data_IF_977634022870
#
_entry.id   IF_977634022870
#
_cell.length_a   1.000
_cell.length_b   1.000
_cell.length_c   1.000
_cell.angle_alpha   90.00
_cell.angle_beta   90.00
_cell.angle_gamma   90.00
#
_symmetry.space_group_name_H-M   'P 1'
#
loop_
_entity.id
_entity.type
_entity.pdbx_description
1 polymer ?
#
# COMPACT_ATOMS: atom_id res chain seq x y z
N UNK A 1 13.69 -7.62 -14.12
CA UNK A 1 12.86 -8.71 -13.91
C UNK A 1 12.01 -8.86 -12.50
N UNK A 2 12.50 -9.33 -11.55
CA UNK A 2 11.93 -9.17 -10.12
C UNK A 2 11.60 -8.53 -9.84
N UNK A 3 12.11 -7.43 -9.67
CA UNK A 3 11.50 -6.17 -8.85
C UNK A 3 10.29 -5.33 -9.82
N UNK A 4 10.16 -5.94 -11.03
CA UNK A 4 9.24 -5.23 -11.59
C UNK A 4 7.60 -6.19 -11.34
N UNK A 5 8.13 -7.38 -11.41
CA UNK A 5 6.98 -8.74 -10.68
C UNK A 5 6.69 -7.54 -9.36
N UNK A 6 7.31 -7.24 -8.49
CA UNK A 6 6.81 -7.02 -6.81
C UNK A 6 6.50 -6.12 -6.94
N UNK A 7 6.06 -4.59 -7.69
CA UNK A 7 5.72 -3.63 -7.82
C UNK A 7 4.93 -3.59 -8.68
N UNK A 8 4.34 -4.65 -9.49
CA UNK A 8 3.14 -4.92 -10.45
C UNK A 8 2.37 -5.67 -9.04
N UNK A 9 2.82 -6.58 -8.75
CA UNK A 9 1.84 -7.40 -7.10
C UNK A 9 1.29 -6.05 -6.07
N UNK A 10 2.20 -5.03 -6.15
CA UNK A 10 2.47 -4.18 -5.14
C UNK A 10 1.28 -3.02 -5.62
N UNK A 11 1.43 -3.03 -6.58
CA UNK A 11 0.38 -1.82 -7.26
C UNK A 11 -1.34 -2.58 -7.34
N UNK A 12 -1.45 -3.78 -7.36
CA UNK A 12 -2.59 -4.49 -7.21
C UNK A 12 -3.06 -4.81 -6.23
N UNK A 13 -2.36 -5.05 -5.27
CA UNK A 13 -2.52 -4.93 -3.75
C UNK A 13 -3.09 -3.90 -3.24
N UNK A 14 -2.40 -2.67 -3.87
CA UNK A 14 -2.98 -1.54 -3.57
C UNK A 14 -4.72 -0.64 -4.07
N UNK A 15 -4.65 -1.18 -5.59
CA UNK A 15 -5.86 -1.22 -6.06
C UNK A 15 -7.26 -1.61 -5.55
N UNK A 16 -7.17 -3.23 -4.90
CA UNK A 16 -8.05 -3.86 -4.38
C UNK A 16 -8.51 -3.70 -3.07
N UNK A 17 -7.54 -2.71 -2.33
CA UNK A 17 -7.49 -2.37 -0.92
C UNK A 17 -7.55 -3.24 -0.33
N UNK A 18 -6.77 -4.26 -0.17
CA UNK A 18 -6.69 -5.38 0.41
C UNK A 18 -6.30 -5.45 2.47
N UNK A 19 -5.35 -4.30 2.32
CA UNK A 19 -5.11 -3.81 3.51
C UNK A 19 -6.52 -3.37 4.18
N UNK A 20 -7.49 -2.91 3.44
CA UNK A 20 -9.27 -2.50 4.58
C UNK A 20 -9.80 -3.78 4.92
N UNK A 21 -9.71 -4.90 4.27
CA UNK A 21 -10.09 -5.77 4.37
C UNK A 21 -9.76 -6.92 5.73
N UNK A 22 -8.26 -7.13 4.64
CA UNK A 22 -7.30 -7.49 6.26
C UNK A 22 -7.34 -7.60 7.16
N UNK A 23 -7.56 -5.57 7.97
CA UNK A 23 -7.64 -5.35 9.02
C UNK A 23 -8.97 -5.47 9.58
N UNK A 24 -9.90 -5.35 8.93
CA UNK A 24 -11.68 -6.06 9.13
C UNK A 24 -11.73 -6.86 9.62
N UNK A 25 -10.96 -8.02 8.71
CA UNK A 25 -11.33 -9.50 9.90
C UNK A 25 -10.76 -9.72 10.54
N UNK A 26 -9.61 -8.90 10.66
CA UNK A 26 -8.32 -9.51 11.99
C UNK A 26 -9.35 -8.35 12.84
N UNK A 27 -10.37 -7.53 12.90
CA UNK A 27 -11.12 -7.10 14.20
C UNK A 27 -11.76 -7.96 14.36
N UNK A 28 -12.64 -8.54 13.76
CA UNK A 28 -13.39 -9.57 13.86
C UNK A 28 -13.46 -10.26 14.28
N UNK A 29 -11.81 -11.31 14.23
CA UNK A 29 -11.52 -12.20 14.66
C UNK A 29 -11.38 -11.90 15.98
N UNK A 30 -10.75 -10.46 16.83
CA UNK A 30 -10.50 -10.16 18.08
C UNK A 30 -11.63 -10.23 19.06
N UNK A 31 -12.43 -9.65 17.82
CA UNK A 31 -13.60 -9.33 18.80
C UNK A 31 -14.67 -10.84 19.13
N UNK A 32 -14.44 -11.86 18.34
CA UNK A 32 -14.76 -13.02 18.50
C UNK A 32 -13.80 -13.68 19.38
N UNK A 33 -12.83 -13.77 19.46
CA UNK A 33 -11.96 -13.95 20.25
C UNK A 33 -12.12 -13.40 21.92
N UNK A 34 -12.21 -12.67 21.88
CA UNK A 34 -12.61 -11.58 23.28
C UNK A 34 -14.01 -12.52 23.72
N UNK A 35 -15.12 -12.21 22.62
CA UNK A 35 -16.46 -12.96 23.17
C UNK A 35 -16.51 -14.55 23.71
N UNK A 36 -15.71 -15.53 23.10
CA UNK A 36 -15.45 -16.73 23.39
C UNK A 36 -14.46 -17.00 24.61
N UNK A 37 -13.75 -15.96 24.96
CA UNK A 37 -12.68 -16.34 25.88
C UNK A 37 -11.62 -17.08 25.38
N UNK A 38 -11.26 -17.09 24.01
CA UNK A 38 -10.43 -18.14 23.74
C UNK A 38 -9.28 -17.29 23.85
N UNK A 39 -7.94 -17.43 23.81
CA UNK A 39 -7.04 -16.53 24.44
C UNK A 39 -5.94 -16.91 22.68
N UNK A 40 -5.94 -17.96 22.35
CA UNK A 40 -5.22 -18.47 21.21
C UNK A 40 -5.96 -17.91 19.56
N UNK A 41 -7.47 -17.29 19.70
CA UNK A 41 -7.58 -16.78 18.63
C UNK A 41 -7.43 -15.49 18.85
N UNK A 42 -7.54 -14.93 19.88
CA UNK A 42 -6.66 -13.28 19.78
C UNK A 42 -5.42 -13.60 19.30
N UNK A 43 -4.43 -14.09 19.75
CA UNK A 43 -3.00 -14.78 19.30
C UNK A 43 -3.43 -14.64 17.73
N UNK A 44 -3.92 -15.06 17.07
CA UNK A 44 -4.22 -15.38 15.85
C UNK A 44 -4.38 -14.29 14.87
N UNK A 45 -5.62 -13.50 15.43
CA UNK A 45 -6.22 -12.94 14.69
C UNK A 45 -5.60 -11.41 14.92
N UNK A 46 -4.39 -10.90 15.82
CA UNK A 46 -3.69 -9.78 15.66
C UNK A 46 -2.97 -9.57 14.26
N UNK A 47 -2.67 -11.00 13.89
CA UNK A 47 -1.74 -11.05 13.10
C UNK A 47 -1.79 -10.45 11.70
N UNK A 48 -3.05 -10.38 11.10
CA UNK A 48 -3.66 -9.70 10.02
C UNK A 48 -3.97 -8.84 10.74
N UNK A 49 -4.99 -7.95 11.61
CA UNK A 49 -4.40 -6.61 12.14
C UNK A 49 -3.25 -5.84 11.48
N UNK A 50 -2.10 -6.82 12.40
CA UNK A 50 -0.51 -5.91 12.24
C UNK A 50 -0.10 -5.93 10.67
N UNK A 51 -0.84 -6.94 9.67
CA UNK A 51 -0.08 -6.56 8.59
C UNK A 51 -0.80 -5.88 8.08
N UNK A 52 -2.20 -5.76 8.05
CA UNK A 52 -3.05 -4.57 7.01
C UNK A 52 -2.67 -3.49 7.63
N UNK A 53 -2.22 -2.71 9.08
CA UNK A 53 -1.67 -1.52 9.45
C UNK A 53 -0.05 -1.60 8.81
N UNK A 54 0.40 -2.67 8.53
CA UNK A 54 1.85 -2.24 8.11
C UNK A 54 2.03 -1.97 6.87
N UNK A 55 0.95 -2.52 6.02
CA UNK A 55 0.57 -2.23 4.55
C UNK A 55 -0.06 -0.34 4.30
N UNK A 56 -0.82 -0.47 5.32
CA UNK A 56 -1.70 0.75 5.20
C UNK A 56 -0.48 2.38 5.25
N UNK A 57 0.49 1.38 6.45
CA UNK A 57 1.55 2.61 6.97
C UNK A 57 2.55 3.14 5.82
N UNK A 58 3.02 2.20 4.86
CA UNK A 58 3.67 2.28 3.78
C UNK A 58 2.86 2.81 2.73
N UNK A 59 1.45 2.84 2.88
CA UNK A 59 0.64 3.43 1.80
C UNK A 59 0.39 4.79 1.99
N UNK A 60 0.74 5.17 3.35
CA UNK A 60 0.41 6.83 3.84
C UNK A 60 1.98 7.16 3.62
N UNK A 61 3.05 6.37 4.21
CA UNK A 61 4.80 6.64 3.87
C UNK A 61 4.79 7.11 1.86
N UNK A 62 4.55 6.64 1.33
CA UNK A 62 4.11 6.80 -0.11
C UNK A 62 3.81 8.04 -0.54
N UNK A 63 2.66 8.10 -0.08
CA UNK A 63 1.65 9.09 -0.08
C UNK A 63 2.57 10.38 0.27
N UNK A 64 3.30 10.48 1.34
CA UNK A 64 3.62 11.55 1.81
C UNK A 64 4.92 11.91 0.73
N UNK A 65 6.08 11.02 1.02
CA UNK A 65 6.62 11.11 0.00
C UNK A 65 7.06 11.96 -1.48
N UNK A 66 5.85 11.19 -2.48
CA UNK A 66 5.24 12.31 -3.42
C UNK A 66 4.42 13.29 -3.17
N UNK A 67 3.84 13.79 -1.91
CA UNK A 67 3.52 15.38 -1.54
C UNK A 67 4.18 16.14 -0.98
N UNK A 68 5.36 16.14 -0.24
CA UNK A 68 6.70 16.50 0.27
C UNK A 68 7.46 17.15 -1.24
N UNK A 69 8.24 15.56 -1.62
CA UNK A 69 9.17 15.93 -3.05
C UNK A 69 8.23 15.87 -3.74
N UNK A 70 7.89 17.17 -4.55
CA UNK A 70 7.60 17.77 -5.89
C UNK A 70 8.19 17.13 -6.57
N UNK A 71 7.75 15.24 -7.38
CA UNK A 71 8.70 15.33 -7.86
C UNK A 71 8.52 16.04 -9.75
N UNK A 72 9.38 16.60 -10.03
CA UNK A 72 10.19 17.41 -11.18
C UNK A 72 9.81 16.46 -12.19
N UNK A 73 8.65 16.46 -12.57
CA UNK A 73 8.14 15.01 -14.07
C UNK A 73 9.09 15.94 -14.98
N UNK A 74 9.29 17.23 -14.88
CA UNK A 74 9.92 17.79 -16.17
C UNK A 74 11.39 17.03 -16.22
N UNK A 75 12.52 16.54 -15.05
CA UNK A 75 13.27 15.98 -14.91
C UNK A 75 13.56 14.39 -15.62
N UNK A 76 12.45 13.81 -15.05
CA UNK A 76 12.11 12.37 -15.24
C UNK A 76 11.23 12.40 -16.98
N UNK A 77 10.81 13.30 -17.23
CA UNK A 77 10.29 13.11 -18.89
C UNK A 77 11.63 13.73 -19.59
N UNK A 78 11.64 13.33 -21.22
CA UNK A 78 13.16 13.71 -22.28
C UNK A 78 12.44 14.85 -22.56
N UNK A 79 12.83 16.07 -22.58
CA UNK A 79 12.62 17.77 -22.37
C UNK A 79 11.62 17.86 -23.89
N UNK A 80 10.70 17.98 -24.59
CA UNK A 80 10.24 17.86 -25.27
C UNK A 80 10.87 17.89 -26.97
N UNK A 81 11.05 17.62 -27.67
CA UNK A 81 11.80 17.87 -28.59
C UNK A 81 11.01 18.83 -29.26
N UNK A 82 12.52 20.39 -29.33
CA UNK A 82 11.90 21.49 -29.45
C UNK A 82 11.83 21.22 -31.86
N UNK A 83 10.54 21.43 -32.00
CA UNK A 83 10.09 21.70 -33.33
C UNK A 83 11.14 22.35 -34.25
N UNK A 84 12.14 21.96 -34.56
CA UNK A 84 12.53 22.77 -35.46
C UNK A 84 11.88 23.94 -36.45
N UNK A 85 11.41 25.24 -35.82
CA UNK A 85 11.09 26.27 -36.52
C UNK A 85 11.29 26.13 -37.75
N UNK A 86 10.79 25.29 -39.25
CA UNK A 86 11.19 25.51 -40.10
C UNK A 86 10.61 27.09 -40.97
N UNK A 87 11.04 28.53 -40.12
CA UNK A 87 10.91 29.24 -40.98
C UNK A 87 11.84 29.13 -41.97
#
# INVERSE_FOLDING_TARGET
MIKDKIVKYYKLLKVKKVDKYLILIGIIGVIIGLFFGIPIINQIFVWPVLLGVCIRLYDFTEKIEREIVPYDFNRLLPPPKKKSDKS
#
